data_IF_401600183121
#
_entry.id   IF_401600183121
#
_cell.length_a   1.000
_cell.length_b   1.000
_cell.length_c   1.000
_cell.angle_alpha   90.00
_cell.angle_beta   90.00
_cell.angle_gamma   90.00
#
_symmetry.space_group_name_H-M   'P 1'
#
loop_
_entity.id
_entity.type
_entity.pdbx_description
1 polymer ?
#
# COMPACT_ATOMS: atom_id res chain seq x y z
N UNK A 1 -18.02 -3.02 -5.86
CA UNK A 1 -18.48 -4.10 -5.29
C UNK A 1 -17.27 -4.50 -3.87
N UNK A 2 -17.36 -4.24 -3.11
CA UNK A 2 -16.49 -4.46 -2.17
C UNK A 2 -15.44 -5.80 -2.38
N UNK A 3 -14.11 -4.82 -2.58
CA UNK A 3 -12.90 -5.70 -1.81
C UNK A 3 -12.26 -6.17 -0.81
N UNK A 4 -12.75 -7.58 -0.92
CA UNK A 4 -12.67 -8.34 0.74
C UNK A 4 -11.48 -8.32 0.70
N UNK A 5 -10.83 -7.53 1.89
CA UNK A 5 -9.09 -7.52 2.18
C UNK A 5 -8.56 -8.93 2.15
N UNK A 6 -7.82 -9.32 2.71
CA UNK A 6 -7.13 -10.43 2.09
C UNK A 6 -7.95 -11.59 3.24
N UNK A 7 -8.17 -11.10 4.35
CA UNK A 7 -9.30 -12.07 5.36
C UNK A 7 -10.40 -12.33 4.73
N UNK A 8 -10.95 -11.70 3.89
CA UNK A 8 -12.33 -12.08 3.49
C UNK A 8 -11.98 -13.18 2.28
N UNK A 9 -10.92 -12.95 1.49
CA UNK A 9 -10.49 -13.19 0.32
C UNK A 9 -10.43 -15.55 1.03
N UNK A 10 -9.25 -14.93 1.91
CA UNK A 10 -9.34 -16.00 2.65
C UNK A 10 -10.32 -17.04 3.22
N UNK A 11 -11.37 -16.45 3.83
CA UNK A 11 -12.28 -17.10 4.34
C UNK A 11 -13.51 -17.28 3.57
N UNK A 12 -13.64 -16.68 1.99
CA UNK A 12 -14.76 -16.91 0.93
C UNK A 12 -13.91 -18.41 0.57
N UNK A 13 -12.61 -18.52 0.23
CA UNK A 13 -12.33 -19.95 -0.27
C UNK A 13 -12.11 -21.09 0.85
N UNK A 14 -12.21 -20.66 2.27
CA UNK A 14 -12.07 -21.74 3.10
C UNK A 14 -13.53 -22.23 2.97
N UNK A 15 -14.82 -21.09 3.07
CA UNK A 15 -16.31 -21.58 2.79
C UNK A 15 -16.54 -21.60 1.35
N UNK A 16 -15.65 -22.30 0.59
CA UNK A 16 -16.10 -22.89 -1.02
C UNK A 16 -16.54 -22.14 -1.73
N UNK A 17 -16.79 -20.70 -1.39
CA UNK A 17 -17.91 -19.19 -2.15
C UNK A 17 -16.57 -19.13 -2.96
N UNK A 18 -15.42 -19.27 -3.32
CA UNK A 18 -14.68 -18.92 -4.77
C UNK A 18 -13.96 -20.21 -4.83
N UNK A 19 -13.49 -20.03 -5.60
CA UNK A 19 -12.00 -21.39 -6.74
C UNK A 19 -10.95 -20.76 -6.06
N UNK A 20 -10.03 -21.36 -6.45
CA UNK A 20 -8.46 -21.34 -6.08
C UNK A 20 -8.08 -20.71 -7.00
N UNK A 21 -8.44 -20.47 -8.65
CA UNK A 21 -7.92 -19.56 -9.47
C UNK A 21 -8.85 -17.94 -9.23
N UNK A 22 -10.03 -17.91 -8.27
CA UNK A 22 -10.46 -16.77 -8.11
C UNK A 22 -9.71 -15.92 -6.75
N UNK A 23 -9.26 -17.07 -6.11
CA UNK A 23 -8.73 -16.84 -4.26
C UNK A 23 -6.93 -16.36 -5.38
N UNK A 24 -6.39 -16.56 -6.05
CA UNK A 24 -5.35 -16.60 -6.38
C UNK A 24 -5.18 -14.94 -7.33
N UNK A 25 -6.46 -15.13 -7.82
CA UNK A 25 -6.44 -14.18 -8.52
C UNK A 25 -6.66 -12.57 -7.85
N UNK A 26 -7.41 -12.55 -7.08
CA UNK A 26 -7.42 -11.45 -5.77
C UNK A 26 -6.50 -11.51 -5.04
N UNK A 27 -5.79 -12.49 -4.34
CA UNK A 27 -4.49 -12.22 -4.22
C UNK A 27 -3.66 -11.58 -4.42
N UNK A 28 -3.71 -11.88 -5.92
CA UNK A 28 -2.41 -11.19 -6.89
C UNK A 28 -2.67 -9.34 -7.26
N UNK A 29 -4.37 -9.16 -7.32
CA UNK A 29 -4.78 -8.10 -7.12
C UNK A 29 -4.37 -7.42 -6.23
N UNK A 30 -4.68 -7.43 -4.63
CA UNK A 30 -3.65 -7.12 -3.69
C UNK A 30 -2.99 -6.81 -3.21
N UNK A 31 -1.53 -7.80 -3.85
CA UNK A 31 -0.37 -6.89 -3.70
C UNK A 31 -0.10 -6.06 -4.74
N UNK A 32 -0.53 -6.47 -5.97
CA UNK A 32 -0.46 -4.94 -7.15
C UNK A 32 -0.47 -3.58 -5.90
N UNK A 33 -2.37 -3.88 -5.79
CA UNK A 33 -2.29 -2.52 -4.70
C UNK A 33 -1.24 -2.20 -3.88
N UNK A 34 -0.99 -3.31 -3.06
CA UNK A 34 -0.29 -2.86 -1.76
C UNK A 34 0.98 -2.35 -2.33
N UNK A 35 2.02 -3.05 -3.53
CA UNK A 35 3.12 -2.32 -4.28
C UNK A 35 2.90 -0.80 -4.28
N UNK A 36 1.78 -0.56 -5.49
CA UNK A 36 1.07 0.68 -5.36
C UNK A 36 1.66 1.93 -4.02
N UNK A 37 0.83 1.51 -3.03
CA UNK A 37 0.85 2.41 -2.29
C UNK A 37 2.54 2.34 -1.05
N UNK A 38 2.80 0.85 -1.04
CA UNK A 38 4.66 1.47 -1.26
C UNK A 38 5.13 2.10 -1.55
N UNK A 39 5.23 2.14 -3.14
CA UNK A 39 5.99 2.75 -3.83
C UNK A 39 5.96 4.64 -3.78
N UNK A 40 4.41 4.81 -3.53
CA UNK A 40 3.77 5.95 -3.09
C UNK A 40 4.36 7.02 -1.78
N UNK A 41 4.23 6.00 -0.59
CA UNK A 41 4.86 5.96 0.70
C UNK A 41 6.41 6.56 0.39
N UNK A 42 7.11 5.58 0.03
CA UNK A 42 8.94 5.29 -0.33
C UNK A 42 9.41 6.72 -1.52
N UNK A 43 7.97 7.47 -2.19
CA UNK A 43 8.31 8.26 -2.81
C UNK A 43 7.73 9.60 -2.00
N UNK A 44 7.13 10.01 -0.86
CA UNK A 44 6.44 10.69 -0.06
C UNK A 44 7.75 10.78 0.82
N UNK A 45 8.31 9.35 1.45
CA UNK A 45 9.33 9.86 2.27
C UNK A 45 10.63 10.18 1.83
N UNK A 46 10.85 9.95 0.47
CA UNK A 46 12.37 10.48 0.03
C UNK A 46 12.14 12.08 -0.38
N UNK A 47 10.92 12.93 -0.46
CA UNK A 47 10.32 13.59 -1.03
C UNK A 47 10.71 14.61 0.68
N UNK A 48 9.88 14.31 1.57
CA UNK A 48 10.41 14.57 2.40
C UNK A 48 12.37 14.88 3.40
N UNK A 49 12.54 13.81 2.84
CA UNK A 49 14.06 13.28 3.34
C UNK A 49 14.96 14.67 2.17
N UNK A 50 14.73 14.95 1.11
CA UNK A 50 15.54 15.55 0.22
C UNK A 50 15.10 17.63 0.50
N UNK A 51 13.60 17.38 1.57
CA UNK A 51 13.63 18.78 1.68
C UNK A 51 14.57 19.16 2.34
N UNK A 52 15.55 20.59 1.76
CA UNK A 52 16.44 20.86 3.10
C UNK A 52 15.68 21.09 4.22
N UNK A 53 16.58 21.45 5.45
CA UNK A 53 15.95 22.28 6.79
C UNK A 53 16.28 23.37 6.15
N UNK A 54 15.61 24.30 5.46
CA UNK A 54 15.87 25.49 5.11
C UNK A 54 14.73 26.02 5.85
N UNK A 55 15.22 26.74 7.00
CA UNK A 55 14.78 27.39 8.10
C UNK A 55 15.42 27.57 9.42
N UNK A 56 16.24 28.33 9.21
CA UNK A 56 17.02 29.53 10.00
C UNK A 56 17.58 30.34 9.26
N UNK A 57 17.23 31.23 9.14
CA UNK A 57 17.93 32.95 8.65
C UNK A 57 17.87 33.39 10.02
N UNK A 58 19.08 33.93 10.20
CA UNK A 58 19.07 35.50 11.26
C UNK A 58 18.95 34.92 12.71
N UNK A 59 20.41 34.83 13.38
CA UNK A 59 20.59 36.18 14.31
C UNK A 59 22.16 36.34 13.98
N UNK A 60 22.40 37.00 13.23
CA UNK A 60 23.72 37.86 13.31
C UNK A 60 23.67 39.39 13.41
N UNK A 61 23.78 39.66 14.74
CA UNK A 61 23.71 40.99 15.70
C UNK A 61 24.30 41.17 16.51
#
# INVERSE_FOLDING_TARGET
>A
MGTYGLQGVIRAWELGKITTEQAIGQILLLLVALEERLREIEQQMEQLRRRPHTGSPETDH
#
